data_IF_513378886851
#
_entry.id   IF_513378886851
#
_cell.length_a   1.000
_cell.length_b   1.000
_cell.length_c   1.000
_cell.angle_alpha   90.00
_cell.angle_beta   90.00
_cell.angle_gamma   90.00
#
_symmetry.space_group_name_H-M   'P 1'
#
loop_
_entity.id
_entity.type
_entity.pdbx_description
1 polymer ?
#
# COMPACT_ATOMS: atom_id res chain seq x y z
N UNK A 1 -10.95 3.12 6.01
CA UNK A 1 -11.53 1.98 5.20
C UNK A 1 -10.71 2.52 3.76
N UNK A 2 -10.07 2.10 3.46
CA UNK A 2 -9.10 2.29 2.00
C UNK A 2 -10.31 2.17 0.92
N UNK A 3 -9.83 2.59 -0.07
CA UNK A 3 -10.76 2.33 -1.34
C UNK A 3 -9.51 2.72 -2.87
N UNK A 4 -9.54 1.96 -4.01
CA UNK A 4 -9.23 1.93 -5.51
C UNK A 4 -9.85 2.40 -6.55
N UNK A 5 -9.87 3.79 -7.09
CA UNK A 5 -11.02 3.85 -8.09
C UNK A 5 -9.94 3.60 -9.52
N UNK A 6 -10.78 3.41 -10.25
CA UNK A 6 -10.55 3.55 -11.68
C UNK A 6 -11.00 4.34 -12.31
N UNK A 7 -10.34 5.31 -13.47
CA UNK A 7 -10.70 6.58 -13.96
C UNK A 7 -10.37 6.49 -14.76
N UNK A 8 -11.07 6.37 -16.24
CA UNK A 8 -10.80 6.86 -17.44
C UNK A 8 -10.55 8.24 -18.01
N UNK A 9 -8.96 8.54 -18.14
CA UNK A 9 -8.43 9.61 -18.71
C UNK A 9 -8.08 9.39 -20.20
N UNK A 10 -9.57 10.37 -20.59
CA UNK A 10 -8.87 10.61 -21.97
C UNK A 10 -7.70 11.13 -22.89
N UNK A 11 -7.28 10.57 -23.97
CA UNK A 11 -6.26 10.52 -24.90
C UNK A 11 -7.21 11.44 -25.87
N UNK A 12 -6.76 12.80 -26.41
CA UNK A 12 -6.03 14.01 -25.98
C UNK A 12 -6.56 14.39 -24.57
N UNK A 13 -6.25 15.01 -23.84
CA UNK A 13 -6.93 15.47 -22.39
C UNK A 13 -7.72 16.57 -22.73
N UNK A 14 -8.85 16.44 -22.33
CA UNK A 14 -10.17 17.28 -22.64
C UNK A 14 -9.83 18.77 -22.02
N UNK A 15 -10.12 19.62 -23.02
CA UNK A 15 -10.25 21.17 -22.75
C UNK A 15 -11.07 21.81 -21.27
N UNK A 16 -10.00 22.43 -20.57
CA UNK A 16 -10.52 22.78 -18.98
C UNK A 16 -11.96 22.82 -19.16
N UNK A 17 -12.99 22.23 -18.21
CA UNK A 17 -14.02 22.52 -18.23
C UNK A 17 -14.82 24.18 -18.15
N UNK A 18 -15.59 24.86 -19.09
CA UNK A 18 -16.19 26.01 -18.50
C UNK A 18 -16.78 26.23 -16.84
N UNK A 19 -16.85 27.02 -16.88
CA UNK A 19 -16.96 27.34 -15.37
C UNK A 19 -18.99 26.56 -14.93
N UNK A 20 -19.67 26.44 -15.90
CA UNK A 20 -20.93 26.43 -15.84
C UNK A 20 -21.05 24.60 -15.81
N UNK A 21 -20.11 24.04 -16.48
CA UNK A 21 -19.81 22.72 -16.55
C UNK A 21 -19.25 22.15 -15.40
N UNK A 22 -17.97 22.51 -15.02
CA UNK A 22 -17.77 22.65 -13.42
C UNK A 22 -18.76 22.60 -12.46
N UNK A 23 -19.93 23.38 -12.38
CA UNK A 23 -20.75 24.00 -11.11
C UNK A 23 -21.86 22.77 -11.47
N UNK A 24 -22.26 22.55 -12.54
CA UNK A 24 -22.97 21.33 -12.85
C UNK A 24 -22.61 19.28 -12.29
N UNK A 25 -20.90 19.74 -12.36
CA UNK A 25 -20.52 18.33 -11.85
C UNK A 25 -20.16 18.09 -11.15
N UNK A 26 -20.29 19.00 -9.83
CA UNK A 26 -20.12 19.26 -8.50
C UNK A 26 -21.64 19.31 -7.82
N UNK A 27 -22.42 19.69 -8.46
CA UNK A 27 -23.98 19.02 -8.12
C UNK A 27 -25.00 18.02 -8.21
N UNK A 28 -24.08 17.50 -9.29
CA UNK A 28 -24.56 16.12 -10.37
C UNK A 28 -22.97 15.33 -10.32
N UNK A 29 -22.45 15.14 -9.24
CA UNK A 29 -21.10 14.07 -9.47
C UNK A 29 -21.12 12.67 -10.07
N UNK A 30 -20.59 12.43 -10.83
CA UNK A 30 -20.34 10.64 -11.71
C UNK A 30 -20.41 10.02 -10.34
N UNK A 31 -21.22 8.79 -10.10
CA UNK A 31 -21.33 8.01 -9.17
C UNK A 31 -19.49 6.87 -9.61
N UNK A 32 -19.16 7.12 -8.61
CA UNK A 32 -17.41 5.81 -8.52
C UNK A 32 -18.04 4.84 -8.10
N UNK A 33 -17.55 3.38 -8.96
CA UNK A 33 -17.72 2.50 -7.54
C UNK A 33 -16.11 2.00 -7.46
N UNK A 34 -15.31 1.65 -6.39
CA UNK A 34 -14.15 1.20 -5.76
C UNK A 34 -14.03 -0.25 -7.06
N UNK A 35 -12.78 -0.32 -7.35
CA UNK A 35 -12.12 -1.74 -7.71
C UNK A 35 -11.74 -2.87 -6.95
N UNK A 36 -11.20 -1.73 -5.48
CA UNK A 36 -11.02 -2.70 -4.54
C UNK A 36 -11.25 -1.67 -3.44
N UNK A 37 -11.84 -2.19 -2.38
CA UNK A 37 -12.18 -1.52 -0.95
C UNK A 37 -11.35 -3.26 0.25
N UNK A 38 -10.38 -2.13 0.73
CA UNK A 38 -9.74 -2.61 1.69
C UNK A 38 -10.29 -2.62 3.44
N UNK A 39 -10.79 -3.26 3.52
CA UNK A 39 -11.69 -3.74 5.47
C UNK A 39 -10.32 -3.10 6.57
N UNK A 40 -11.00 -2.39 7.37
CA UNK A 40 -9.91 -1.88 8.03
C UNK A 40 -10.20 -2.42 9.34
N UNK A 41 -8.71 -2.61 9.49
CA UNK A 41 -8.21 -3.52 10.72
C UNK A 41 -7.84 -4.59 9.91
N UNK A 42 -8.07 -5.20 8.96
CA UNK A 42 -7.33 -6.45 8.15
C UNK A 42 -6.29 -6.30 7.55
N UNK A 43 -6.03 -4.93 7.64
CA UNK A 43 -5.10 -4.75 6.38
C UNK A 43 -4.17 -3.47 7.39
N UNK A 44 -2.72 -3.36 7.18
CA UNK A 44 -1.84 -3.09 8.32
C UNK A 44 -2.09 -1.07 7.13
N UNK A 45 -1.93 -0.32 8.42
CA UNK A 45 -1.66 1.08 7.88
C UNK A 45 -0.77 1.17 7.66
N UNK A 46 -0.78 2.54 6.80
CA UNK A 46 0.18 2.64 5.94
C UNK A 46 1.24 1.98 5.24
N UNK A 47 0.40 1.14 4.82
CA UNK A 47 0.69 0.20 3.45
C UNK A 47 1.24 1.11 2.46
N UNK A 48 2.09 0.95 1.86
CA UNK A 48 2.79 1.38 0.18
C UNK A 48 2.30 0.68 -0.78
N UNK A 49 1.70 1.36 -1.92
CA UNK A 49 1.64 0.72 -2.70
C UNK A 49 2.63 0.80 -4.12
N UNK A 50 2.43 -0.45 -4.67
CA UNK A 50 3.68 -0.21 -5.98
C UNK A 50 3.25 -1.17 -6.92
N UNK A 51 3.25 -0.48 -8.61
CA UNK A 51 3.15 -1.33 -9.51
C UNK A 51 3.84 -1.55 -9.90
N UNK A 52 3.99 -3.16 -10.31
CA UNK A 52 4.97 -4.06 -11.60
C UNK A 52 4.17 -4.67 -12.57
N UNK A 53 4.32 -3.83 -13.79
CA UNK A 53 3.86 -4.41 -15.16
C UNK A 53 1.79 -4.29 -14.86
N UNK A 54 1.23 -5.23 -14.49
CA UNK A 54 -0.45 -5.35 -14.19
C UNK A 54 -0.65 -5.57 -13.16
N UNK A 55 0.28 -5.74 -11.82
CA UNK A 55 0.26 -6.09 -10.60
C UNK A 55 0.37 -4.83 -9.92
N UNK A 56 -0.18 -4.41 -8.75
CA UNK A 56 -0.01 -3.68 -7.63
C UNK A 56 0.17 -4.33 -6.43
N UNK A 57 1.59 -4.18 -6.27
CA UNK A 57 2.04 -4.37 -4.69
C UNK A 57 1.63 -3.81 -3.39
N UNK A 58 1.49 -4.30 -2.14
CA UNK A 58 0.91 -3.80 -1.19
C UNK A 58 1.46 -4.08 -0.09
N UNK A 59 2.44 -3.47 0.65
CA UNK A 59 3.18 -4.09 1.68
C UNK A 59 3.71 -3.12 2.94
N UNK A 60 3.96 -3.50 3.88
CA UNK A 60 4.14 -3.05 5.40
C UNK A 60 3.71 -2.50 5.83
N UNK A 61 3.83 -1.17 6.41
CA UNK A 61 2.93 -0.47 7.45
C UNK A 61 2.85 -1.28 8.64
N UNK A 62 2.08 -0.88 9.62
CA UNK A 62 1.33 -1.42 10.99
C UNK A 62 0.14 -1.40 11.28
N UNK A 63 0.66 -3.16 12.15
CA UNK A 63 -1.15 -3.59 12.21
C UNK A 63 -1.10 -2.53 14.02
N UNK A 64 -2.50 -1.96 13.25
CA UNK A 64 -3.32 -1.40 14.42
C UNK A 64 -4.31 -1.64 15.08
N UNK A 65 -4.18 -2.41 16.31
CA UNK A 65 -5.58 -3.28 16.84
C UNK A 65 -5.97 -2.52 17.68
N UNK A 66 -5.61 -1.50 18.22
CA UNK A 66 -6.86 -0.53 18.90
C UNK A 66 -7.43 0.06 18.21
N UNK A 67 -7.73 0.43 16.85
CA UNK A 67 -8.31 1.46 15.79
C UNK A 67 -9.75 0.89 16.44
N UNK A 68 -10.58 1.85 16.87
CA UNK A 68 -11.87 1.77 17.42
C UNK A 68 -12.86 1.32 16.24
N UNK A 69 -12.31 1.86 14.91
CA UNK A 69 -13.04 1.77 13.62
C UNK A 69 -12.54 0.51 12.91
N UNK A 70 -12.16 -1.07 13.54
CA UNK A 70 -12.04 -1.92 13.07
C UNK A 70 -13.51 -2.62 12.60
N UNK A 71 -13.36 -3.11 11.60
CA UNK A 71 -15.16 -3.44 10.46
C UNK A 71 -15.16 -4.77 11.92
N UNK A 72 -16.43 -5.12 12.37
CA UNK A 72 -17.06 -5.62 13.42
C UNK A 72 -17.06 -7.67 12.45
N UNK A 73 -16.65 -8.25 11.93
CA UNK A 73 -16.16 -9.27 11.25
C UNK A 73 -14.83 -9.68 11.64
N UNK A 74 -13.89 -8.88 11.27
CA UNK A 74 -12.66 -8.31 11.49
C UNK A 74 -11.88 -8.71 13.13
N UNK A 75 -12.96 -7.87 14.01
CA UNK A 75 -12.92 -7.90 15.27
C UNK A 75 -13.12 -9.21 15.93
N UNK A 76 -14.05 -9.49 15.32
CA UNK A 76 -14.81 -11.46 15.48
C UNK A 76 -12.90 -12.22 15.40
N UNK A 77 -12.52 -11.79 13.89
CA UNK A 77 -11.45 -12.81 13.61
C UNK A 77 -10.10 -12.38 14.61
N UNK A 78 -9.87 -11.29 15.11
CA UNK A 78 -8.53 -10.61 15.96
C UNK A 78 -8.66 -11.00 17.26
N UNK A 79 -10.17 -11.77 17.99
CA UNK A 79 -10.13 -11.85 19.23
C UNK A 79 -9.29 -12.59 19.84
N UNK A 80 -8.62 -14.04 19.24
CA UNK A 80 -7.51 -14.57 20.03
C UNK A 80 -6.13 -14.45 19.36
N UNK A 81 -5.98 -13.52 18.48
CA UNK A 81 -4.67 -13.53 17.29
C UNK A 81 -3.75 -12.35 18.63
N UNK A 82 -2.62 -12.55 18.50
CA UNK A 82 -1.58 -11.56 18.82
C UNK A 82 -1.18 -11.03 17.67
N UNK A 83 -1.58 -10.06 16.57
CA UNK A 83 -1.29 -9.68 15.17
C UNK A 83 0.28 -9.70 15.11
N UNK A 84 1.18 -9.60 14.28
CA UNK A 84 2.64 -9.13 13.81
C UNK A 84 2.53 -7.71 13.72
N UNK A 85 2.41 -6.62 14.73
CA UNK A 85 2.74 -5.29 14.59
C UNK A 85 3.42 -4.84 13.34
N UNK A 86 4.45 -5.51 12.62
CA UNK A 86 5.15 -4.89 11.57
C UNK A 86 4.96 -6.50 10.39
N UNK A 87 4.16 -6.95 9.84
CA UNK A 87 3.60 -7.80 9.01
C UNK A 87 4.82 -7.74 7.97
N UNK A 88 5.62 -8.88 7.67
CA UNK A 88 6.18 -9.17 6.39
C UNK A 88 5.53 -9.41 5.12
N UNK A 89 4.09 -9.66 4.95
CA UNK A 89 3.21 -9.96 4.29
C UNK A 89 3.39 -9.13 2.70
N UNK A 90 2.88 -9.43 1.98
CA UNK A 90 2.78 -8.54 0.57
C UNK A 90 1.11 -9.31 0.16
N UNK A 91 0.32 -8.49 0.09
CA UNK A 91 -0.22 -8.66 -0.93
C UNK A 91 -0.52 -7.93 -2.12
N UNK A 92 -1.07 -8.87 -2.93
CA UNK A 92 -1.27 -8.24 -4.86
C UNK A 92 -2.50 -8.46 -5.20
N UNK A 93 -2.66 -6.72 -6.44
CA UNK A 93 -4.30 -6.88 -6.47
C UNK A 93 -3.71 -7.07 -8.29
N UNK A 94 -4.71 -7.50 -9.57
CA UNK A 94 -3.93 -7.82 -10.49
C UNK A 94 -4.71 -6.87 -11.46
N UNK A 95 -4.15 -6.00 -11.62
CA UNK A 95 -5.30 -4.85 -12.54
C UNK A 95 -5.64 -5.66 -13.97
N UNK A 96 -5.46 -6.53 -14.67
CA UNK A 96 -5.37 -7.09 -15.96
C UNK A 96 -6.50 -8.13 -15.60
N UNK A 97 -7.17 -8.29 -14.36
CA UNK A 97 -8.19 -9.40 -14.32
C UNK A 97 -9.23 -8.93 -13.47
N UNK A 98 -10.82 -9.17 -14.31
CA UNK A 98 -11.75 -8.57 -14.05
C UNK A 98 -12.25 -8.93 -12.43
N UNK A 99 -11.65 -8.23 -11.25
CA UNK A 99 -12.37 -8.18 -10.20
C UNK A 99 -13.93 -8.08 -10.13
N UNK A 100 -14.37 -9.16 -10.15
CA UNK A 100 -15.86 -9.09 -9.71
C UNK A 100 -15.71 -8.60 -7.96
N UNK A 101 -16.28 -7.11 -7.68
CA UNK A 101 -16.11 -6.65 -5.93
C UNK A 101 -17.05 -7.32 -5.41
N UNK A 102 -16.11 -8.85 -5.09
CA UNK A 102 -17.55 -9.71 -4.13
C UNK A 102 -16.65 -9.03 -2.39
N UNK A 103 -18.11 -9.09 -1.48
CA UNK A 103 -18.13 -8.63 -0.08
C UNK A 103 -17.00 -9.00 0.71
N UNK A 104 -15.96 -10.15 -0.19
CA UNK A 104 -15.34 -11.07 1.05
C UNK A 104 -14.41 -11.40 -0.32
N UNK A 105 -13.60 -11.00 -1.18
CA UNK A 105 -12.31 -11.33 -1.90
C UNK A 105 -11.45 -10.36 -1.05
N UNK A 106 -10.32 -11.08 0.14
CA UNK A 106 -9.16 -10.99 0.46
C UNK A 106 -7.89 -11.11 -0.97
N UNK A 107 -7.07 -9.71 -0.49
CA UNK A 107 -6.27 -9.77 -1.64
C UNK A 107 -5.52 -10.98 -1.40
N UNK A 108 -4.97 -11.45 -2.98
CA UNK A 108 -3.99 -12.32 -2.61
C UNK A 108 -2.73 -12.04 -2.40
N UNK A 109 -1.87 -12.87 -1.41
CA UNK A 109 -0.21 -12.55 -1.26
C UNK A 109 0.16 -13.32 -1.91
N UNK A 110 1.85 -12.52 -2.13
CA UNK A 110 2.78 -13.02 -2.74
C UNK A 110 4.11 -12.90 -1.60
N UNK A 111 5.21 -13.46 -2.03
CA UNK A 111 6.10 -13.96 -1.07
C UNK A 111 6.46 -12.88 -0.16
N UNK A 112 6.65 -13.45 1.09
CA UNK A 112 6.60 -11.99 2.18
C UNK A 112 7.87 -11.38 2.01
N UNK A 113 8.28 -10.00 2.57
CA UNK A 113 9.65 -9.52 2.52
C UNK A 113 10.25 -10.38 4.18
N UNK A 114 11.59 -10.14 3.98
CA UNK A 114 12.43 -10.46 4.88
C UNK A 114 12.26 -10.36 6.29
N UNK A 115 11.81 -8.75 6.36
CA UNK A 115 11.25 -8.33 7.59
C UNK A 115 10.15 -7.30 7.36
N UNK A 116 9.46 -6.50 7.91
CA UNK A 116 8.49 -6.06 8.41
C UNK A 116 8.87 -4.27 8.12
N UNK A 117 8.27 -3.40 7.77
CA UNK A 117 8.58 -2.32 7.60
C UNK A 117 7.09 -1.17 7.71
N UNK A 118 6.85 -0.24 9.27
CA UNK A 118 5.89 0.69 9.28
C UNK A 118 6.18 1.80 8.87
N UNK A 119 6.94 2.11 7.80
CA UNK A 119 7.01 3.31 6.80
C UNK A 119 7.43 2.78 5.34
N UNK A 120 6.86 2.04 4.81
CA UNK A 120 7.82 1.55 3.69
C UNK A 120 7.25 2.82 2.50
N UNK A 121 8.22 3.13 1.86
CA UNK A 121 8.84 3.50 0.45
C UNK A 121 9.42 2.50 -0.64
N UNK A 122 8.41 2.36 -1.46
CA UNK A 122 8.72 1.11 -2.58
C UNK A 122 8.54 2.20 -3.93
N UNK A 123 9.99 1.72 -4.88
CA UNK A 123 9.95 2.24 -5.97
C UNK A 123 9.66 0.75 -7.14
N UNK A 124 10.06 1.04 -8.10
CA UNK A 124 10.51 -0.10 -9.23
C UNK A 124 11.52 0.14 -10.48
N UNK A 125 12.66 -0.47 -10.24
CA UNK A 125 13.89 -0.49 -11.21
C UNK A 125 14.04 -1.76 -11.88
N UNK A 126 14.21 -1.84 -12.99
CA UNK A 126 14.62 -2.61 -13.72
C UNK A 126 14.15 -4.03 -13.41
N UNK A 127 12.63 -4.13 -13.65
CA UNK A 127 11.42 -4.98 -13.24
C UNK A 127 11.51 -5.61 -12.23
N UNK A 128 12.42 -4.72 -10.76
CA UNK A 128 12.35 -5.45 -9.32
C UNK A 128 11.62 -4.31 -9.14
N UNK A 129 10.94 -4.51 -7.39
CA UNK A 129 10.71 -3.79 -6.56
C UNK A 129 11.60 -3.38 -5.63
N UNK A 130 12.14 -2.16 -5.40
CA UNK A 130 13.05 -1.96 -3.96
C UNK A 130 12.03 -1.28 -2.85
N UNK A 131 12.33 -1.48 -1.83
CA UNK A 131 11.81 -1.29 -0.60
C UNK A 131 12.65 -0.98 0.76
N UNK A 132 12.63 0.54 0.97
CA UNK A 132 13.02 1.14 1.97
C UNK A 132 12.48 1.64 3.49
N UNK A 133 12.57 0.89 4.24
CA UNK A 133 11.46 1.35 5.62
C UNK A 133 12.13 1.65 6.75
N UNK A 134 11.19 2.56 7.66
CA UNK A 134 12.39 2.41 9.03
C UNK A 134 11.47 1.40 9.63
N UNK A 135 12.07 0.79 10.71
CA UNK A 135 11.42 0.04 12.36
C UNK A 135 11.23 1.26 12.98
N UNK A 136 10.36 0.58 13.97
CA UNK A 136 9.47 1.57 15.37
C UNK A 136 10.62 1.96 16.56
N UNK A 137 10.69 3.37 16.15
CA UNK A 137 12.44 3.84 17.86
C UNK A 137 12.05 2.84 19.00
N UNK A 138 11.08 2.13 19.26
CA UNK A 138 11.03 1.41 20.98
C UNK A 138 11.11 0.10 20.73
N UNK A 139 11.48 -1.05 19.90
CA UNK A 139 11.45 -2.11 19.28
C UNK A 139 13.33 -1.86 19.71
N UNK A 140 13.74 -2.55 20.67
CA UNK A 140 15.41 -3.22 20.68
C UNK A 140 15.58 -4.47 19.46
N UNK A 141 14.89 -4.16 18.15
CA UNK A 141 15.64 -4.91 17.24
C UNK A 141 16.45 -4.36 16.61
N UNK A 142 17.67 -4.97 17.48
CA UNK A 142 19.12 -5.24 16.23
C UNK A 142 18.89 -5.32 15.13
N UNK A 143 18.84 -3.62 14.54
CA UNK A 143 19.76 -3.35 13.07
C UNK A 143 18.81 -4.16 12.14
N UNK A 144 17.54 -3.91 11.79
CA UNK A 144 16.68 -4.88 11.18
C UNK A 144 17.38 -4.31 9.79
N UNK A 145 17.54 -4.86 8.50
CA UNK A 145 17.78 -3.74 7.46
C UNK A 145 17.00 -3.44 6.75
N UNK A 146 17.25 -2.10 6.69
CA UNK A 146 15.86 -1.14 5.78
C UNK A 146 15.42 -1.29 4.65
N UNK A 147 16.70 -2.34 3.53
CA UNK A 147 16.66 -1.85 2.34
C UNK A 147 16.57 -3.53 1.87
N UNK A 148 15.56 -3.76 0.70
CA UNK A 148 15.49 -4.83 0.41
C UNK A 148 14.82 -4.86 -1.09
N UNK A 149 14.99 -6.05 -1.81
CA UNK A 149 14.61 -5.92 -3.44
C UNK A 149 14.11 -6.97 -3.69
N UNK A 150 13.04 -7.10 -4.22
CA UNK A 150 11.87 -8.13 -4.58
C UNK A 150 12.47 -8.55 -6.14
N UNK A 151 13.16 -9.90 -6.42
CA UNK A 151 13.15 -10.28 -7.72
C UNK A 151 12.02 -10.88 -8.38
N UNK A 152 11.09 -10.85 -9.25
CA UNK A 152 9.57 -11.18 -9.80
C UNK A 152 10.10 -12.92 -10.24
N UNK A 153 11.31 -12.62 -11.05
CA UNK A 153 11.73 -14.03 -11.90
C UNK A 153 12.55 -14.98 -11.04
N UNK A 154 12.90 -14.92 -9.82
CA UNK A 154 12.99 -16.15 -8.62
C UNK A 154 12.17 -15.86 -7.69
N UNK A 155 11.31 -15.27 -7.78
CA UNK A 155 10.01 -15.05 -6.27
C UNK A 155 10.60 -14.75 -5.37
N UNK A 156 11.41 -13.75 -4.95
CA UNK A 156 12.03 -13.83 -3.59
C UNK A 156 12.87 -12.30 -3.40
N UNK A 157 12.61 -12.18 -2.07
CA UNK A 157 13.28 -11.01 -1.72
C UNK A 157 14.67 -11.12 -1.27
N UNK A 158 15.70 -10.12 -1.30
CA UNK A 158 17.11 -10.08 -1.55
C UNK A 158 17.28 -8.66 -0.49
N UNK A 159 17.63 -9.28 1.19
CA UNK A 159 18.81 -8.27 1.90
C UNK A 159 19.55 -7.27 1.14
N UNK A 160 19.37 -6.28 0.98
CA UNK A 160 20.33 -5.10 0.24
C UNK A 160 21.31 -4.06 1.20
N UNK A 161 22.14 -4.35 0.75
CA UNK A 161 23.16 -3.20 2.02
C UNK A 161 22.12 -1.61 1.98
N UNK A 162 22.08 -1.23 3.44
CA UNK A 162 21.14 0.14 3.47
C UNK A 162 22.60 1.26 2.72
N UNK A 163 21.37 2.32 2.62
CA UNK A 163 21.76 3.47 2.06
C UNK A 163 22.70 3.87 3.23
N UNK A 164 23.50 5.18 2.73
CA UNK A 164 25.33 5.41 3.72
C UNK A 164 24.13 5.74 4.81
N UNK A 165 25.03 5.82 6.28
CA UNK A 165 24.40 6.02 7.31
C UNK A 165 23.32 7.49 7.27
N UNK A 166 22.43 7.69 7.74
CA UNK A 166 21.24 8.68 7.84
C UNK A 166 20.91 8.56 9.19
N UNK A 167 21.39 9.39 9.94
CA UNK A 167 20.96 9.99 11.15
C UNK A 167 20.06 9.55 11.69
N UNK A 168 20.15 8.65 12.80
CA UNK A 168 18.93 7.71 13.54
C UNK A 168 17.52 8.25 13.73
N UNK A 169 17.24 10.36 13.59
CA UNK A 169 16.62 10.34 13.55
C UNK A 169 15.56 10.80 11.80
N UNK A 170 16.32 10.05 10.92
CA UNK A 170 15.68 10.44 9.56
C UNK A 170 14.69 9.58 9.05
N UNK A 171 13.44 10.45 8.89
CA UNK A 171 12.63 9.58 8.56
C UNK A 171 12.45 9.43 7.04
N UNK A 172 12.58 8.30 6.34
CA UNK A 172 12.23 8.44 4.45
C UNK A 172 10.78 8.21 4.55
N UNK A 173 10.26 9.75 4.19
CA UNK A 173 8.79 10.26 4.15
C UNK A 173 8.98 10.33 2.34
N UNK A 174 8.02 9.60 1.70
CA UNK A 174 7.94 9.57 0.46
C UNK A 174 7.02 11.12 0.14
N UNK A 175 7.82 11.79 -1.31
CA UNK A 175 7.31 12.90 -1.62
C UNK A 175 5.67 12.97 -1.60
N UNK A 176 5.68 13.88 -0.77
CA UNK A 176 4.05 14.72 -1.46
C UNK A 176 4.21 15.57 -2.53
N UNK A 177 3.48 14.93 -3.97
CA UNK A 177 3.62 15.80 -4.51
C UNK A 177 2.17 17.64 -4.25
N UNK A 178 3.12 18.58 -3.42
CA UNK A 178 2.51 19.50 -3.19
C UNK A 178 2.74 20.70 -4.97
N UNK A 179 2.05 20.44 -5.44
CA UNK A 179 2.50 21.68 -6.34
C UNK A 179 2.29 23.49 -5.78
N UNK A 180 3.42 24.23 -6.47
CA UNK A 180 3.50 25.36 -6.08
C UNK A 180 2.34 26.36 -5.77
#
# INVERSE_FOLDING_TARGET
MYSLYEVDVPIPLPSPPSKAVQDDRISNPKSLSPILQLKTGKYTDGMCCVPLGSILYFLGGEMNIDNPYIDEDVKKELKNVEPDVLPKVVYIFDLAIDHEVKDNDDLLTSTPMNYGKAIPLAFVADEKIYVIGSTIRDLEVNRIPYFEMFDPKVDKWFVLKDPPEINVNTIWVGQQLGGP
#
